data_IF_277900344902
#
_entry.id   IF_277900344902
#
_cell.length_a   1.000
_cell.length_b   1.000
_cell.length_c   1.000
_cell.angle_alpha   90.00
_cell.angle_beta   90.00
_cell.angle_gamma   90.00
#
_symmetry.space_group_name_H-M   'P 1'
#
loop_
_entity.id
_entity.type
_entity.pdbx_description
1 polymer ?
#
# COMPACT_ATOMS: atom_id res chain seq x y z
N UNK A 1 -23.74 23.87 27.80
CA UNK A 1 -22.92 24.35 26.27
C UNK A 1 -21.39 24.00 26.37
N UNK A 2 -20.97 22.80 26.17
CA UNK A 2 -20.14 22.61 25.40
C UNK A 2 -20.01 21.66 24.43
N UNK A 3 -19.26 21.79 23.19
CA UNK A 3 -19.78 20.90 22.03
C UNK A 3 -19.26 19.70 21.22
N UNK A 4 -19.93 18.90 20.88
CA UNK A 4 -19.59 18.01 19.68
C UNK A 4 -18.51 16.79 20.17
N UNK A 5 -19.45 15.42 20.81
CA UNK A 5 -18.65 13.85 21.20
C UNK A 5 -18.49 13.78 19.14
N UNK A 6 -18.08 13.06 19.25
CA UNK A 6 -17.58 12.13 18.00
C UNK A 6 -17.10 12.40 16.83
N UNK A 7 -15.61 13.15 16.52
CA UNK A 7 -14.88 11.71 15.86
C UNK A 7 -13.69 11.47 16.03
N UNK A 8 -13.03 10.98 16.53
CA UNK A 8 -11.74 10.17 17.25
C UNK A 8 -12.10 8.60 16.70
N UNK A 9 -11.71 8.39 15.38
CA UNK A 9 -11.15 7.05 15.07
C UNK A 9 -9.98 6.92 15.81
N UNK A 10 -10.08 6.75 17.04
CA UNK A 10 -8.49 6.33 17.57
C UNK A 10 -7.55 5.04 16.39
N UNK A 11 -6.55 5.94 15.67
CA UNK A 11 -5.68 4.84 15.36
C UNK A 11 -4.73 3.90 15.69
N UNK A 12 -5.21 3.69 17.20
CA UNK A 12 -3.98 2.85 18.12
C UNK A 12 -3.81 1.75 17.44
N UNK A 13 -2.88 1.73 16.70
CA UNK A 13 -1.46 0.68 16.66
C UNK A 13 -2.19 0.10 15.97
N UNK A 14 -1.78 0.19 14.47
CA UNK A 14 -1.24 -1.25 13.53
C UNK A 14 -0.05 -1.41 14.04
N UNK A 15 0.18 -2.97 14.43
CA UNK A 15 1.38 -3.16 15.03
C UNK A 15 2.43 -2.56 13.57
N UNK A 16 3.80 -1.90 14.50
CA UNK A 16 4.77 -1.17 13.65
C UNK A 16 5.38 -2.17 12.75
N UNK A 17 4.64 -1.79 11.47
CA UNK A 17 4.83 -2.38 10.31
C UNK A 17 6.68 -2.81 10.22
N UNK A 18 6.53 -4.07 10.34
CA UNK A 18 7.80 -4.89 10.68
C UNK A 18 8.00 -4.73 8.68
N UNK A 19 8.83 -3.75 8.80
CA UNK A 19 9.79 -3.18 7.23
C UNK A 19 9.11 -4.57 6.33
N UNK A 20 7.78 -3.78 6.08
CA UNK A 20 7.27 -4.78 5.03
C UNK A 20 7.94 -4.16 3.52
N UNK A 21 8.17 -3.17 3.47
CA UNK A 21 9.10 -2.62 2.60
C UNK A 21 10.35 -3.05 2.60
N UNK A 22 10.76 -4.05 2.16
CA UNK A 22 12.53 -4.07 2.28
C UNK A 22 13.37 -2.76 1.76
N UNK A 23 14.79 -2.42 1.80
CA UNK A 23 15.64 -1.52 1.25
C UNK A 23 15.88 -1.50 -0.14
N UNK A 24 15.18 -2.73 -0.72
CA UNK A 24 15.55 -2.73 -2.37
C UNK A 24 14.85 -3.04 -3.05
N UNK A 25 12.86 -3.16 -2.38
CA UNK A 25 12.28 -3.06 -2.89
C UNK A 25 11.57 -1.85 -4.38
N UNK A 26 10.94 -1.90 -5.18
CA UNK A 26 10.80 -1.45 -6.08
C UNK A 26 9.52 -0.40 -5.89
N UNK A 27 9.30 1.09 -5.66
CA UNK A 27 8.89 2.14 -5.40
C UNK A 27 8.54 2.64 -6.40
N UNK A 28 6.85 3.32 -6.27
CA UNK A 28 6.50 4.19 -7.57
C UNK A 28 5.10 4.74 -6.77
N UNK A 29 4.96 6.15 -7.44
CA UNK A 29 4.34 7.23 -6.60
C UNK A 29 5.22 8.28 -5.87
N UNK A 30 4.19 8.84 -4.97
CA UNK A 30 4.27 10.11 -4.00
C UNK A 30 5.21 9.64 -2.95
N UNK A 31 6.14 10.17 -2.23
CA UNK A 31 6.64 9.60 -1.51
C UNK A 31 5.64 10.18 0.39
N UNK A 32 5.20 10.93 -0.02
CA UNK A 32 4.20 11.74 1.25
C UNK A 32 2.81 11.23 0.63
N UNK A 33 2.23 10.12 -0.03
CA UNK A 33 1.31 9.54 -0.15
C UNK A 33 0.86 9.01 1.26
N UNK A 34 -0.36 9.56 1.78
CA UNK A 34 -1.30 9.24 2.78
C UNK A 34 -1.15 7.51 2.61
N UNK A 35 -1.58 6.71 1.63
CA UNK A 35 -1.62 5.21 1.47
C UNK A 35 -0.66 4.70 1.02
N UNK A 36 0.06 3.57 1.79
CA UNK A 36 0.85 3.07 1.10
C UNK A 36 0.45 1.11 0.85
N UNK A 37 0.26 0.72 -0.76
CA UNK A 37 0.49 -0.39 -1.13
C UNK A 37 1.71 -1.16 -0.73
N UNK A 38 1.52 -2.31 -0.25
CA UNK A 38 3.23 -3.64 -0.46
C UNK A 38 2.08 -4.41 -1.23
N UNK A 39 2.73 -4.86 -2.71
CA UNK A 39 2.38 -5.65 -3.55
C UNK A 39 3.44 -6.86 -3.18
N UNK A 40 3.35 -8.20 -2.63
CA UNK A 40 4.42 -9.47 -2.76
C UNK A 40 4.27 -10.05 -3.85
N UNK A 41 5.15 -9.88 -4.07
CA UNK A 41 4.83 -10.92 -5.70
C UNK A 41 5.97 -11.83 -6.46
N UNK A 42 5.87 -12.91 -6.55
CA UNK A 42 6.46 -13.88 -6.78
C UNK A 42 6.63 -14.57 -8.45
N UNK A 43 7.71 -13.94 -9.49
CA UNK A 43 7.24 -14.58 -10.88
C UNK A 43 7.35 -15.90 -11.05
N UNK A 44 7.44 -16.85 -10.02
CA UNK A 44 7.46 -17.88 -10.14
C UNK A 44 5.90 -18.83 -9.67
N UNK A 45 4.88 -17.83 -9.28
CA UNK A 45 3.41 -17.99 -8.89
C UNK A 45 2.64 -17.69 -9.91
N UNK A 46 2.26 -18.73 -10.67
CA UNK A 46 1.19 -18.40 -11.74
C UNK A 46 -0.17 -17.64 -11.27
N UNK A 47 -1.03 -17.48 -10.43
CA UNK A 47 -1.31 -16.73 -9.61
C UNK A 47 -1.63 -15.34 -9.22
N UNK A 48 0.03 -15.03 -9.06
CA UNK A 48 0.39 -14.10 -9.35
C UNK A 48 0.68 -13.18 -10.31
N UNK A 49 0.98 -13.83 -11.61
CA UNK A 49 1.15 -13.68 -12.74
C UNK A 49 -0.62 -13.02 -13.67
N UNK A 50 -1.48 -13.94 -13.19
CA UNK A 50 -3.30 -13.87 -13.34
C UNK A 50 -3.69 -11.99 -12.64
N UNK A 51 -2.61 -11.85 -11.39
CA UNK A 51 -3.56 -11.05 -10.91
C UNK A 51 -2.60 -9.82 -11.35
N UNK A 52 -1.33 -9.60 -11.88
CA UNK A 52 -0.33 -8.38 -12.48
C UNK A 52 -1.36 -7.46 -12.99
N UNK A 53 -2.20 -7.94 -14.07
CA UNK A 53 -2.59 -6.98 -15.05
C UNK A 53 -4.01 -5.93 -14.45
N UNK A 54 -4.52 -6.94 -13.56
CA UNK A 54 -5.49 -5.91 -12.84
C UNK A 54 -4.65 -4.92 -11.62
N UNK A 55 -4.16 -5.60 -11.06
CA UNK A 55 -2.98 -4.51 -10.37
C UNK A 55 -2.45 -3.49 -11.17
N UNK A 56 -1.98 -3.34 -12.29
CA UNK A 56 -1.67 -2.63 -13.46
C UNK A 56 -2.60 -1.55 -13.78
N UNK A 57 -3.88 -2.00 -13.51
CA UNK A 57 -4.88 -1.24 -14.06
C UNK A 57 -5.12 -0.07 -12.78
N UNK A 58 -5.55 -0.97 -11.49
CA UNK A 58 -5.87 0.03 -10.37
C UNK A 58 -4.20 0.99 -9.74
N UNK A 59 -3.06 0.57 -10.47
CA UNK A 59 -2.04 1.81 -10.75
C UNK A 59 -2.76 2.89 -10.91
N UNK A 60 -3.01 2.43 -12.44
CA UNK A 60 -3.22 3.76 -13.31
C UNK A 60 -4.58 4.75 -12.31
N UNK A 61 -5.18 3.70 -11.71
CA UNK A 61 -6.64 4.25 -11.63
C UNK A 61 -6.45 5.30 -10.07
N UNK A 62 -5.15 5.12 -9.28
CA UNK A 62 -4.98 5.89 -8.34
C UNK A 62 -3.59 6.38 -8.33
N UNK A 63 -3.11 7.10 -9.63
CA UNK A 63 -1.92 7.31 -10.11
C UNK A 63 -1.76 9.16 -9.50
N UNK A 64 -0.56 8.89 -8.80
CA UNK A 64 -0.44 10.47 -7.84
C UNK A 64 -0.99 10.32 -6.79
N UNK A 65 -1.99 9.15 -6.05
CA UNK A 65 -2.56 9.07 -4.64
C UNK A 65 -2.55 7.95 -3.76
N UNK A 66 -0.96 7.60 -4.40
CA UNK A 66 -0.73 5.51 -3.48
C UNK A 66 0.02 5.73 -3.66
N UNK A 67 0.96 5.22 -2.92
CA UNK A 67 2.54 4.73 -3.04
C UNK A 67 2.31 3.48 -3.10
N UNK A 68 2.98 2.75 -3.85
CA UNK A 68 2.67 1.33 -4.52
C UNK A 68 4.71 0.85 -4.09
N UNK A 69 4.36 0.00 -3.32
CA UNK A 69 5.93 -0.69 -3.13
C UNK A 69 5.63 -2.54 -3.56
N UNK A 70 6.68 -2.83 -4.44
CA UNK A 70 6.75 -3.78 -4.94
C UNK A 70 8.01 -4.83 -4.44
N UNK A 71 7.49 -5.90 -3.68
CA UNK A 71 8.30 -6.97 -3.06
C UNK A 71 8.39 -8.50 -3.26
N UNK A 72 9.81 -8.41 -3.95
CA UNK A 72 9.64 -9.98 -4.23
C UNK A 72 9.59 -10.86 -2.97
N UNK A 73 9.22 -11.94 -2.97
CA UNK A 73 9.14 -12.91 -1.81
C UNK A 73 9.72 -14.56 -2.32
#
# INVERSE_FOLDING_TARGET
>A
MKPEEQNQIDIKAFPSIGNLAASHSYSYGPLDAKVTIVEFFDPECESCAAVAPLIKNEMKYYEGKVRWVFRYM
#
